data_IF_637307190757
#
_entry.id   IF_637307190757
#
_cell.length_a   1.000
_cell.length_b   1.000
_cell.length_c   1.000
_cell.angle_alpha   90.00
_cell.angle_beta   90.00
_cell.angle_gamma   90.00
#
_symmetry.space_group_name_H-M   'P 1'
#
loop_
_entity.id
_entity.type
_entity.pdbx_description
1 polymer ?
#
# COMPACT_ATOMS: atom_id res chain seq x y z
N UNK A 1 -3.85 -19.12 2.64
CA UNK A 1 -2.69 -17.97 3.46
C UNK A 1 -3.03 -17.04 2.54
N UNK A 2 -4.09 -16.11 3.03
CA UNK A 2 -3.64 -14.62 2.26
C UNK A 2 -2.52 -14.29 2.45
N UNK A 3 -1.96 -13.76 1.03
CA UNK A 3 0.05 -13.29 0.75
C UNK A 3 -0.82 -11.69 1.14
N UNK A 4 0.70 -11.38 1.62
CA UNK A 4 0.49 -9.70 2.29
C UNK A 4 0.40 -9.04 0.69
N UNK A 5 0.31 -9.67 -0.11
CA UNK A 5 -0.69 -9.11 -1.57
C UNK A 5 -1.82 -8.61 -1.48
N UNK A 6 -2.29 -9.66 -1.18
CA UNK A 6 -3.97 -9.66 -1.11
C UNK A 6 -4.30 -8.66 0.22
N UNK A 7 -4.22 -8.77 1.44
CA UNK A 7 -4.22 -7.71 2.44
C UNK A 7 -4.18 -6.30 2.05
N UNK A 8 -2.60 -6.38 1.77
CA UNK A 8 -2.76 -4.67 1.31
C UNK A 8 -3.91 -4.15 -0.01
N UNK A 9 -3.97 -5.36 -0.76
CA UNK A 9 -4.96 -5.21 -1.96
C UNK A 9 -6.28 -4.41 -1.18
N UNK A 10 -6.87 -4.93 -0.24
CA UNK A 10 -8.17 -5.38 0.73
C UNK A 10 -8.08 -4.10 1.40
N UNK A 11 -6.53 -3.92 2.46
CA UNK A 11 -6.86 -2.17 2.87
C UNK A 11 -6.95 -1.38 1.94
N UNK A 12 -6.06 -1.13 1.07
CA UNK A 12 -5.93 0.03 -0.27
C UNK A 12 -7.91 0.06 -0.76
N UNK A 13 -8.63 -0.52 -0.77
CA UNK A 13 -9.55 -0.98 -1.72
C UNK A 13 -10.95 -0.49 -0.31
N UNK A 14 -10.24 -0.78 1.04
CA UNK A 14 -11.34 -0.03 1.53
C UNK A 14 -11.21 1.07 2.39
N UNK A 15 -9.85 1.79 2.16
CA UNK A 15 -9.59 2.74 3.28
C UNK A 15 -8.97 3.89 1.68
N UNK A 16 -8.86 3.54 0.68
CA UNK A 16 -8.34 4.50 -0.27
C UNK A 16 -9.42 4.12 -1.86
N UNK A 17 -10.16 5.41 -1.81
CA UNK A 17 -10.60 6.04 -3.15
C UNK A 17 -10.43 7.06 -3.66
N UNK A 18 -10.20 7.07 -5.07
CA UNK A 18 -9.77 7.91 -6.24
C UNK A 18 -10.94 8.37 -6.49
N UNK A 19 -11.49 9.76 -6.34
CA UNK A 19 -13.06 10.40 -7.38
C UNK A 19 -14.13 9.60 -6.88
N UNK A 20 -13.98 9.08 -6.23
CA UNK A 20 -15.15 7.88 -5.88
C UNK A 20 -15.30 6.45 -6.31
N UNK A 21 -13.88 6.32 -7.06
CA UNK A 21 -14.03 4.70 -7.40
C UNK A 21 -12.65 4.12 -6.96
N UNK A 22 -13.07 2.67 -6.31
CA UNK A 22 -11.63 2.00 -5.83
C UNK A 22 -10.72 1.68 -6.76
N UNK A 23 -9.63 1.69 -6.32
CA UNK A 23 -8.24 1.66 -7.11
C UNK A 23 -8.40 0.02 -7.40
N UNK A 24 -7.79 0.86 -8.88
CA UNK A 24 -7.91 -1.06 -9.70
C UNK A 24 -6.59 -1.39 -9.53
N UNK A 25 -6.03 -2.16 -8.42
CA UNK A 25 -4.86 -2.73 -8.22
C UNK A 25 -4.70 -3.98 -9.20
N UNK A 26 -3.57 -4.46 -9.84
CA UNK A 26 -3.37 -5.35 -10.89
C UNK A 26 -3.04 -6.73 -10.19
N UNK A 27 -3.31 -7.69 -10.44
CA UNK A 27 -2.35 -8.81 -10.51
C UNK A 27 -1.30 -8.76 -10.06
N UNK A 28 -0.11 -8.09 -10.58
CA UNK A 28 1.19 -7.87 -10.67
C UNK A 28 2.11 -6.79 -9.27
N UNK A 29 0.93 -5.95 -8.70
CA UNK A 29 0.89 -4.79 -7.91
C UNK A 29 2.10 -4.19 -8.43
N UNK A 30 2.26 -3.96 -9.51
CA UNK A 30 2.68 -2.73 -10.45
C UNK A 30 2.17 -1.94 -10.77
N UNK A 31 1.40 -1.07 -9.53
CA UNK A 31 0.68 0.13 -9.47
C UNK A 31 1.36 0.80 -8.25
N UNK A 32 1.40 2.11 -9.28
CA UNK A 32 1.59 3.76 -8.31
C UNK A 32 0.80 3.84 -7.71
N UNK A 33 0.76 4.27 -6.26
CA UNK A 33 -0.30 4.65 -5.63
C UNK A 33 -0.59 6.39 -5.96
N UNK A 34 0.87 7.26 -6.01
CA UNK A 34 1.05 8.68 -6.36
C UNK A 34 0.66 8.31 -8.34
N UNK A 35 0.85 7.81 -8.90
CA UNK A 35 0.81 7.69 -10.06
C UNK A 35 -0.52 7.45 -10.38
N UNK A 36 -1.41 6.77 -9.55
CA UNK A 36 -2.73 6.95 -10.14
C UNK A 36 -3.96 7.01 -9.37
N UNK A 37 -3.20 9.00 -8.90
CA UNK A 37 -4.32 9.78 -8.33
C UNK A 37 -4.58 9.85 -6.75
N UNK A 38 -4.16 8.75 -6.11
CA UNK A 38 -4.15 8.72 -4.52
C UNK A 38 -3.58 9.99 -4.34
N UNK A 39 -4.30 11.13 -2.76
CA UNK A 39 -3.62 11.69 -2.37
C UNK A 39 -2.46 11.37 -1.54
N UNK A 40 -1.55 12.32 -1.27
CA UNK A 40 -0.01 12.00 -0.49
C UNK A 40 -0.99 11.75 0.68
N UNK A 41 -1.69 12.46 1.41
CA UNK A 41 -2.14 12.10 2.47
C UNK A 41 -2.73 10.70 2.56
N UNK A 42 -3.88 10.17 1.41
CA UNK A 42 -4.11 9.16 1.71
C UNK A 42 -3.07 7.58 1.68
N UNK A 43 -2.00 8.06 0.64
CA UNK A 43 -0.49 7.39 1.09
C UNK A 43 -0.18 7.03 2.58
N UNK A 44 -0.16 8.35 3.50
CA UNK A 44 0.37 8.59 4.61
C UNK A 44 -0.89 7.70 5.46
N UNK A 45 -1.81 7.67 5.03
CA UNK A 45 -2.96 7.58 5.90
C UNK A 45 -2.78 5.61 5.64
N UNK A 46 -2.80 4.96 4.64
CA UNK A 46 -2.48 4.13 4.55
C UNK A 46 -0.95 3.34 4.91
N UNK A 47 -0.26 3.96 4.75
CA UNK A 47 1.37 3.68 5.28
C UNK A 47 0.86 3.15 7.38
N UNK A 48 0.03 4.33 7.50
CA UNK A 48 -0.40 3.92 9.20
C UNK A 48 -0.76 2.71 8.98
N UNK A 49 -1.68 2.67 8.82
CA UNK A 49 -3.14 1.26 8.57
C UNK A 49 -1.80 0.32 8.42
N UNK A 50 -1.15 0.15 7.19
CA UNK A 50 -0.17 -0.84 7.41
C UNK A 50 0.69 -0.96 8.38
N UNK A 51 1.32 -0.17 9.20
CA UNK A 51 1.72 -0.22 9.88
C UNK A 51 1.51 -0.50 11.30
N UNK A 52 0.55 -0.48 11.31
CA UNK A 52 -0.64 -1.10 12.82
C UNK A 52 -0.71 -2.36 12.17
N UNK A 53 -1.16 -2.80 11.12
CA UNK A 53 -1.58 -4.29 10.61
C UNK A 53 -0.54 -5.29 10.41
N UNK A 54 0.04 -4.41 9.91
CA UNK A 54 1.82 -5.51 10.03
C UNK A 54 2.65 -5.72 10.84
N UNK A 55 2.45 -4.59 11.57
CA UNK A 55 4.15 -4.32 12.72
C UNK A 55 5.06 -3.96 12.14
N UNK A 56 4.78 -3.18 11.10
CA UNK A 56 6.30 -2.56 10.71
C UNK A 56 6.03 -1.38 10.96
N UNK A 57 7.43 -0.45 10.34
CA UNK A 57 7.57 0.59 10.95
C UNK A 57 7.76 1.58 9.32
N UNK A 58 7.36 2.33 9.15
CA UNK A 58 7.22 2.58 7.62
C UNK A 58 7.30 4.11 7.72
N UNK A 59 8.70 4.78 7.17
CA UNK A 59 8.93 6.04 7.27
C UNK A 59 8.30 6.64 5.69
N UNK A 60 8.12 7.82 6.24
CA UNK A 60 7.46 8.72 4.95
C UNK A 60 8.84 8.25 3.74
N UNK A 61 9.69 8.78 4.14
CA UNK A 61 10.75 8.68 2.92
C UNK A 61 10.43 7.27 2.47
N UNK A 62 10.47 5.66 3.42
CA UNK A 62 10.19 4.81 2.51
C UNK A 62 8.65 4.98 1.47
N UNK A 63 7.79 5.75 2.02
CA UNK A 63 6.82 5.55 1.49
C UNK A 63 7.10 6.75 -0.25
N UNK A 64 7.82 7.59 -0.44
CA UNK A 64 8.37 8.32 -1.51
C UNK A 64 9.33 7.28 -2.23
N UNK A 65 9.67 6.74 -1.23
CA UNK A 65 11.11 5.55 -2.42
C UNK A 65 9.95 4.08 -2.87
N UNK A 66 8.98 4.03 -1.78
CA UNK A 66 7.81 2.67 -2.72
C UNK A 66 7.04 2.98 -3.65
N UNK A 67 7.54 3.53 -5.02
CA UNK A 67 6.73 3.59 -6.07
C UNK A 67 5.58 2.79 -6.35
N UNK A 68 5.81 1.89 -5.83
CA UNK A 68 4.79 0.51 -6.41
C UNK A 68 4.13 -0.40 -5.18
N UNK A 69 3.06 -0.14 -5.39
CA UNK A 69 2.55 -1.39 -4.14
C UNK A 69 3.38 -2.67 -3.71
N UNK A 70 3.88 -3.82 -5.33
CA UNK A 70 4.57 -4.20 -5.16
C UNK A 70 5.62 -4.90 -4.34
N UNK A 71 6.63 -2.77 -4.35
CA UNK A 71 7.74 -2.56 -3.75
C UNK A 71 7.14 -2.66 -1.84
N UNK A 72 5.72 -2.00 -1.54
CA UNK A 72 5.53 -2.08 -0.62
C UNK A 72 4.95 -3.37 0.52
N UNK A 73 4.63 -4.72 -0.56
CA UNK A 73 4.92 -6.12 -0.01
C UNK A 73 5.72 -6.31 0.23
N UNK A 74 7.00 -6.06 -1.01
CA UNK A 74 8.03 -7.14 -0.32
C UNK A 74 8.90 -6.87 0.77
N UNK A 75 8.57 -5.45 1.03
CA UNK A 75 8.97 -4.24 1.99
C UNK A 75 8.35 -5.08 3.63
N UNK A 76 7.31 -5.02 3.23
CA UNK A 76 6.90 -5.72 4.37
C UNK A 76 7.09 -7.22 4.71
N UNK A 77 6.86 -8.12 3.51
CA UNK A 77 7.19 -9.19 3.67
C UNK A 77 8.71 -9.50 3.78
N UNK A 78 9.85 -8.98 4.14
CA UNK A 78 11.44 -8.48 4.63
C UNK A 78 11.27 -8.57 5.64
N UNK A 79 9.96 -7.75 6.20
CA UNK A 79 10.05 -7.28 7.93
C UNK A 79 9.15 -8.06 8.40
N UNK A 80 8.20 -9.19 8.35
CA UNK A 80 7.52 -9.72 8.64
C UNK A 80 8.22 -11.47 8.41
N UNK A 81 9.16 -11.73 7.96
CA UNK A 81 9.73 -12.81 7.64
C UNK A 81 11.61 -13.38 8.89
#
# INVERSE_FOLDING_TARGET
MASTAEQLTNLVNENIEVDGQTLTIPEDLNISLLGSGVSSMDIVALANLIMEEFGVEFALDDCFALETLRDVVAFIDSKTA
#
